data_IF_193672621980
#
_entry.id   IF_193672621980
#
_cell.length_a   1.000
_cell.length_b   1.000
_cell.length_c   1.000
_cell.angle_alpha   90.00
_cell.angle_beta   90.00
_cell.angle_gamma   90.00
#
_symmetry.space_group_name_H-M   'P 1'
#
loop_
_entity.id
_entity.type
_entity.pdbx_description
1 polymer ?
#
# COMPACT_ATOMS: atom_id res chain seq x y z
N UNK A 1 34.76 29.89 -1.13
CA UNK A 1 35.69 28.29 -1.24
C UNK A 1 35.68 27.32 0.03
N UNK A 2 34.87 26.55 -0.54
CA UNK A 2 34.91 24.81 0.36
C UNK A 2 35.80 23.74 -0.07
N UNK A 3 36.50 23.08 1.07
CA UNK A 3 37.66 22.06 0.48
C UNK A 3 36.67 20.86 0.65
N UNK A 4 36.61 19.65 -0.11
CA UNK A 4 35.89 18.97 -0.13
C UNK A 4 37.10 17.25 -0.39
N UNK A 5 36.44 16.05 -0.36
CA UNK A 5 37.32 15.12 -0.44
C UNK A 5 37.03 14.13 -1.89
N UNK A 6 35.78 15.04 -2.38
CA UNK A 6 35.06 14.62 -3.41
C UNK A 6 35.69 14.92 -4.79
N UNK A 7 36.19 13.42 -5.87
CA UNK A 7 36.63 13.98 -7.14
C UNK A 7 36.22 14.64 -7.67
N UNK A 8 37.46 15.84 -8.85
CA UNK A 8 36.70 16.68 -9.54
C UNK A 8 35.73 16.35 -10.61
N UNK A 9 34.65 16.81 -10.83
CA UNK A 9 33.36 17.04 -11.58
C UNK A 9 32.23 17.44 -11.30
N UNK A 10 31.21 17.04 -11.92
CA UNK A 10 29.71 18.41 -11.41
C UNK A 10 29.09 16.94 -10.51
N UNK A 11 28.48 17.39 -9.40
CA UNK A 11 27.54 17.10 -8.67
C UNK A 11 26.44 17.43 -8.27
N UNK A 12 25.76 17.16 -8.01
CA UNK A 12 23.99 17.26 -7.66
C UNK A 12 24.03 18.00 -6.06
N UNK A 13 23.38 18.82 -5.83
CA UNK A 13 23.09 19.72 -4.74
C UNK A 13 21.86 19.02 -4.28
N UNK A 14 21.93 18.21 -3.50
CA UNK A 14 20.74 17.65 -2.67
C UNK A 14 20.02 17.96 -1.66
N UNK A 15 20.91 18.94 -1.65
CA UNK A 15 19.86 19.79 -0.27
C UNK A 15 19.15 20.86 -0.98
N UNK A 16 19.43 21.38 -2.64
CA UNK A 16 19.02 22.43 -3.14
C UNK A 16 17.43 21.40 -4.02
N UNK A 17 18.27 20.50 -4.94
CA UNK A 17 16.97 19.83 -5.56
C UNK A 17 17.24 18.21 -5.29
N UNK A 18 16.33 16.99 -5.28
CA UNK A 18 17.09 15.97 -5.51
C UNK A 18 17.00 15.65 -6.80
N UNK A 19 16.35 16.15 -7.72
CA UNK A 19 16.36 16.08 -9.44
C UNK A 19 17.68 16.07 -10.41
N UNK A 20 18.16 16.68 -9.22
CA UNK A 20 19.81 17.12 -9.92
C UNK A 20 19.30 18.50 -11.12
N UNK A 21 18.69 19.13 -11.01
CA UNK A 21 18.24 20.38 -11.58
C UNK A 21 19.34 21.61 -11.11
N UNK A 22 20.38 21.90 -10.11
CA UNK A 22 21.34 22.47 -9.37
C UNK A 22 22.19 21.51 -8.97
N UNK A 23 23.10 22.13 -10.03
CA UNK A 23 24.59 21.16 -9.83
C UNK A 23 25.50 22.37 -9.21
N UNK A 24 27.00 21.75 -8.51
CA UNK A 24 28.01 22.27 -8.22
C UNK A 24 29.28 21.61 -8.58
N UNK A 25 30.66 22.82 -8.67
CA UNK A 25 31.55 21.82 -9.68
C UNK A 25 32.45 21.48 -8.71
N UNK A 26 32.89 20.35 -8.80
CA UNK A 26 34.00 20.42 -8.05
C UNK A 26 35.22 20.16 -8.25
N UNK A 27 36.52 21.01 -8.11
CA UNK A 27 37.80 20.86 -9.31
C UNK A 27 38.79 21.22 -8.23
N UNK A 28 39.93 20.26 -8.16
CA UNK A 28 41.06 20.12 -7.11
C UNK A 28 40.86 19.82 -5.87
N UNK A 29 39.77 19.43 -5.25
CA UNK A 29 39.27 19.41 -4.01
C UNK A 29 38.62 20.19 -3.59
N UNK A 30 38.10 21.26 -4.26
CA UNK A 30 37.23 22.33 -4.01
C UNK A 30 36.39 22.56 -4.70
N UNK A 31 35.26 23.29 -3.97
CA UNK A 31 33.56 23.92 -4.64
C UNK A 31 33.76 25.56 -4.41
N UNK A 32 33.62 26.17 -5.63
CA UNK A 32 33.75 27.41 -5.66
C UNK A 32 32.09 27.87 -5.70
N UNK A 33 31.15 28.08 -4.90
CA UNK A 33 30.06 28.58 -4.84
C UNK A 33 29.31 29.59 -3.99
N UNK A 34 28.29 30.17 -4.10
CA UNK A 34 27.90 30.69 -2.72
C UNK A 34 26.99 30.48 -2.31
N UNK A 35 26.78 30.43 -0.89
CA UNK A 35 25.54 29.70 -0.31
C UNK A 35 24.84 30.65 0.34
N UNK A 36 23.43 30.72 0.11
CA UNK A 36 22.76 32.19 0.31
C UNK A 36 22.59 31.71 1.82
N UNK A 37 22.54 32.71 2.72
CA UNK A 37 22.19 33.23 4.07
C UNK A 37 20.77 32.18 4.66
N UNK A 38 21.30 31.10 5.70
CA UNK A 38 20.06 30.40 6.13
C UNK A 38 19.78 28.92 5.04
N UNK A 39 20.70 28.62 4.15
CA UNK A 39 20.59 27.60 3.40
C UNK A 39 22.26 26.46 3.58
N UNK A 40 22.03 25.72 2.65
CA UNK A 40 23.31 24.81 2.82
C UNK A 40 23.62 24.12 1.61
N UNK A 41 24.64 23.15 0.78
CA UNK A 41 24.69 22.78 0.12
C UNK A 41 25.28 21.27 0.53
N UNK A 42 24.72 20.26 0.06
CA UNK A 42 24.68 18.97 0.59
C UNK A 42 25.35 18.15 -0.86
N UNK A 43 26.88 18.09 -0.83
CA UNK A 43 27.43 16.91 -2.35
C UNK A 43 27.65 15.24 -1.72
N UNK A 44 27.05 14.53 -2.47
CA UNK A 44 28.24 13.02 -1.93
C UNK A 44 28.53 12.25 -3.35
N UNK A 45 29.52 11.39 -3.02
CA UNK A 45 30.13 10.65 -4.06
C UNK A 45 29.43 10.03 -5.03
N UNK A 46 28.14 9.60 -4.99
CA UNK A 46 27.10 8.89 -5.60
C UNK A 46 26.34 10.10 -6.56
N UNK A 47 26.08 11.36 -5.68
CA UNK A 47 25.33 12.53 -6.20
C UNK A 47 25.43 13.21 -7.73
N UNK A 48 25.78 12.60 -9.01
CA UNK A 48 25.69 12.63 -10.30
C UNK A 48 24.27 12.57 -10.48
N UNK A 49 24.96 13.23 -12.04
CA UNK A 49 23.75 13.39 -13.31
C UNK A 49 22.67 12.17 -13.87
N UNK A 50 24.11 11.15 -13.43
CA UNK A 50 23.99 9.69 -14.35
C UNK A 50 23.19 8.67 -13.23
N UNK A 51 23.53 9.48 -11.65
CA UNK A 51 23.17 8.43 -10.65
C UNK A 51 21.80 9.29 -10.57
N UNK A 52 21.22 10.29 -10.57
CA UNK A 52 20.07 11.03 -10.69
C UNK A 52 19.54 11.34 -12.09
N UNK A 53 18.88 10.31 -12.78
CA UNK A 53 18.52 10.14 -14.65
C UNK A 53 17.61 11.47 -14.00
N UNK A 54 17.09 13.12 -14.68
CA UNK A 54 16.30 13.50 -14.85
C UNK A 54 14.66 13.07 -15.13
N UNK A 55 14.22 13.17 -14.21
CA UNK A 55 12.42 13.28 -14.12
C UNK A 55 12.10 13.22 -15.17
N UNK A 56 11.49 12.94 -16.11
CA UNK A 56 11.27 12.99 -17.58
C UNK A 56 10.81 14.57 -17.83
N UNK A 57 10.93 15.01 -18.67
CA UNK A 57 10.51 16.99 -18.95
C UNK A 57 9.56 17.02 -18.62
N UNK A 58 9.14 17.53 -17.37
CA UNK A 58 8.01 18.25 -17.09
C UNK A 58 8.55 19.67 -17.50
N UNK A 59 7.83 20.49 -18.30
CA UNK A 59 8.29 21.80 -19.00
C UNK A 59 8.07 22.52 -17.20
N UNK A 60 9.15 23.16 -16.62
CA UNK A 60 9.07 24.29 -16.12
C UNK A 60 7.28 25.31 -16.32
N UNK A 61 6.59 24.83 -15.31
CA UNK A 61 5.35 25.43 -14.92
C UNK A 61 5.56 27.16 -14.66
N UNK A 62 6.48 27.58 -15.87
CA UNK A 62 5.82 29.57 -15.51
C UNK A 62 3.99 29.48 -15.14
N UNK A 63 4.68 30.07 -13.71
CA UNK A 63 3.85 30.95 -12.82
C UNK A 63 2.75 30.61 -13.29
N UNK A 64 1.65 29.60 -12.71
CA UNK A 64 0.76 29.40 -13.44
C UNK A 64 -0.09 30.24 -13.05
N UNK A 65 -0.88 30.92 -14.05
CA UNK A 65 -1.91 32.37 -13.83
C UNK A 65 -3.17 31.46 -12.90
N UNK A 66 -3.27 31.56 -11.55
CA UNK A 66 -4.37 30.98 -10.33
C UNK A 66 -5.19 31.38 -10.82
N UNK A 67 -5.43 32.70 -11.23
CA UNK A 67 -6.91 33.49 -11.86
C UNK A 67 -8.05 32.08 -12.96
N UNK A 68 -6.99 30.89 -13.41
CA UNK A 68 -7.57 30.02 -14.35
C UNK A 68 -7.07 28.88 -13.81
N UNK A 69 -7.56 28.25 -12.44
CA UNK A 69 -7.53 27.16 -11.77
C UNK A 69 -9.45 27.25 -11.99
N UNK A 70 -9.74 27.07 -13.14
CA UNK A 70 -11.01 26.39 -13.35
C UNK A 70 -10.46 24.82 -12.44
N UNK A 71 -11.85 25.06 -12.08
CA UNK A 71 -12.51 23.22 -11.12
C UNK A 71 -11.65 21.91 -11.89
N UNK A 72 -11.20 21.91 -12.57
CA UNK A 72 -10.96 20.76 -13.93
C UNK A 72 -9.16 20.42 -13.35
N UNK A 73 -9.15 19.33 -12.25
CA UNK A 73 -7.98 18.45 -12.27
C UNK A 73 -8.62 17.27 -13.48
N UNK A 74 -7.40 17.71 -14.54
CA UNK A 74 -7.75 16.52 -15.59
C UNK A 74 -7.01 15.25 -15.21
N UNK A 75 -7.57 14.26 -14.43
CA UNK A 75 -7.29 13.40 -14.14
C UNK A 75 -6.42 12.57 -15.60
N UNK A 76 -5.45 11.66 -15.49
CA UNK A 76 -5.25 10.55 -16.47
C UNK A 76 -5.94 10.17 -16.96
N UNK A 77 -6.42 9.11 -15.77
CA UNK A 77 -7.47 8.55 -16.05
C UNK A 77 -8.63 8.85 -16.43
N UNK A 78 -9.56 8.66 -17.60
CA UNK A 78 -10.72 8.88 -17.89
C UNK A 78 -11.54 8.26 -18.05
N UNK A 79 -11.73 6.80 -17.14
CA UNK A 79 -12.69 5.95 -17.28
C UNK A 79 -12.82 5.69 -16.05
N UNK A 80 -14.34 5.46 -15.02
CA UNK A 80 -14.87 5.03 -14.31
C UNK A 80 -16.22 4.11 -14.34
N UNK A 81 -15.55 2.69 -13.64
CA UNK A 81 -16.53 1.52 -13.09
C UNK A 81 -17.40 1.74 -11.93
N UNK A 82 -18.65 2.20 -12.26
CA UNK A 82 -19.56 2.17 -11.59
C UNK A 82 -20.06 0.88 -10.83
N UNK A 83 -20.06 -0.31 -9.91
CA UNK A 83 -21.05 -1.44 -9.30
C UNK A 83 -21.87 -0.63 -8.10
N UNK A 84 -22.90 -1.84 -8.92
CA UNK A 84 -24.14 -1.08 -8.20
C UNK A 84 -25.32 -2.59 -7.90
N UNK A 85 -25.46 -2.08 -6.64
CA UNK A 85 -26.24 -3.19 -5.89
C UNK A 85 -27.45 -2.41 -5.14
N UNK A 86 -29.01 -2.49 -6.24
CA UNK A 86 -29.95 -1.71 -5.77
C UNK A 86 -30.65 -2.27 -4.45
N UNK A 87 -30.96 -1.49 -3.40
CA UNK A 87 -31.25 -1.80 -2.07
C UNK A 87 -33.13 -2.25 -2.39
N UNK A 88 -33.09 -1.94 -3.71
CA UNK A 88 -34.68 -2.45 -3.77
C UNK A 88 -34.60 -3.88 -5.15
N UNK A 89 -34.55 -5.18 -4.20
CA UNK A 89 -34.01 -6.11 -5.58
C UNK A 89 -35.49 -6.63 -6.54
N UNK A 90 -35.88 -5.79 -6.69
CA UNK A 90 -36.84 -5.63 -7.71
C UNK A 90 -36.40 -5.29 -8.92
N UNK A 91 -35.66 -4.25 -8.83
CA UNK A 91 -34.60 -3.47 -9.91
C UNK A 91 -34.26 -4.65 -11.00
N UNK A 92 -34.77 -4.73 -11.99
CA UNK A 92 -34.41 -5.23 -13.59
C UNK A 92 -33.35 -4.54 -14.37
N UNK A 93 -33.51 -3.35 -14.39
CA UNK A 93 -32.45 -2.31 -15.35
C UNK A 93 -32.33 -1.14 -15.04
N UNK A 94 -31.82 -1.43 -13.98
CA UNK A 94 -30.45 0.09 -13.66
C UNK A 94 -30.12 0.60 -14.77
N UNK A 95 -30.02 1.90 -14.24
CA UNK A 95 -29.20 2.72 -15.23
C UNK A 95 -28.08 3.86 -14.32
N UNK A 96 -27.17 4.58 -14.86
CA UNK A 96 -26.45 5.49 -14.30
C UNK A 96 -26.97 7.02 -14.87
N UNK A 97 -27.72 7.48 -14.21
CA UNK A 97 -27.77 9.33 -14.41
C UNK A 97 -26.38 9.90 -13.83
N UNK A 98 -25.64 10.70 -14.47
CA UNK A 98 -25.26 11.33 -14.07
C UNK A 98 -24.61 12.71 -15.21
N UNK A 99 -23.99 13.66 -14.31
CA UNK A 99 -23.06 14.02 -14.34
C UNK A 99 -21.73 14.82 -14.44
N UNK A 100 -20.72 15.38 -15.55
CA UNK A 100 -19.66 15.39 -15.67
C UNK A 100 -18.97 16.74 -15.05
N UNK A 101 -18.82 17.36 -14.07
CA UNK A 101 -18.48 18.53 -13.63
C UNK A 101 -20.12 19.27 -13.40
N UNK A 102 -20.39 19.93 -13.35
CA UNK A 102 -22.00 20.99 -13.71
C UNK A 102 -22.82 20.05 -15.05
N UNK A 103 -22.24 19.70 -15.81
CA UNK A 103 -22.83 18.89 -16.93
C UNK A 103 -23.71 17.77 -16.91
N UNK A 104 -24.70 17.89 -16.28
CA UNK A 104 -26.20 16.65 -16.39
C UNK A 104 -26.65 16.38 -17.53
N UNK A 105 -26.07 17.01 -18.84
CA UNK A 105 -26.84 16.47 -20.27
C UNK A 105 -26.45 15.50 -20.88
N UNK A 106 -26.18 14.76 -19.65
CA UNK A 106 -25.20 13.51 -20.25
C UNK A 106 -26.38 12.08 -20.45
N UNK A 107 -26.69 11.05 -21.46
CA UNK A 107 -27.34 10.36 -22.02
C UNK A 107 -26.61 9.11 -20.40
N UNK A 108 -28.19 8.53 -20.23
CA UNK A 108 -28.48 7.63 -19.13
C UNK A 108 -26.90 6.00 -19.66
N UNK A 109 -26.39 6.11 -18.76
CA UNK A 109 -24.93 4.95 -18.90
C UNK A 109 -25.88 3.70 -18.47
N UNK A 110 -26.01 2.18 -19.34
CA UNK A 110 -26.79 0.99 -19.37
C UNK A 110 -26.68 0.22 -18.20
N UNK A 111 -26.60 -0.65 -17.03
CA UNK A 111 -25.93 -1.50 -16.55
C UNK A 111 -25.91 -2.62 -17.01
N UNK A 112 -25.09 -3.60 -16.97
CA UNK A 112 -25.34 -4.99 -16.84
C UNK A 112 -24.72 -5.79 -15.43
N UNK A 113 -25.59 -6.79 -15.73
CA UNK A 113 -25.78 -7.51 -14.32
C UNK A 113 -24.37 -8.57 -14.26
N UNK A 114 -23.11 -8.52 -13.52
CA UNK A 114 -21.76 -9.11 -13.82
C UNK A 114 -22.13 -10.42 -12.92
N UNK A 115 -21.15 -11.47 -12.96
CA UNK A 115 -21.32 -12.77 -12.16
C UNK A 115 -21.45 -12.91 -10.62
N UNK A 116 -20.51 -11.72 -9.99
CA UNK A 116 -21.30 -11.21 -8.65
C UNK A 116 -22.20 -10.72 -7.99
N UNK A 117 -23.38 -10.55 -9.32
CA UNK A 117 -24.61 -10.10 -8.52
C UNK A 117 -24.92 -8.58 -8.86
N UNK A 118 -23.93 -7.51 -8.71
CA UNK A 118 -23.53 -6.28 -9.41
C UNK A 118 -24.22 -5.98 -10.57
N UNK A 119 -24.61 -4.80 -10.87
CA UNK A 119 -24.83 -4.09 -11.78
C UNK A 119 -23.80 -2.81 -12.47
N UNK A 120 -23.27 -3.29 -13.64
CA UNK A 120 -22.08 -3.01 -13.95
C UNK A 120 -22.12 -2.03 -14.93
N UNK A 121 -21.58 -0.52 -15.07
CA UNK A 121 -21.23 0.73 -16.27
C UNK A 121 -20.10 0.82 -16.11
N UNK A 122 -19.67 1.20 -17.64
CA UNK A 122 -18.23 2.29 -17.53
C UNK A 122 -18.33 3.47 -18.21
N UNK A 123 -18.14 4.56 -17.87
CA UNK A 123 -18.31 5.70 -18.17
C UNK A 123 -16.84 6.52 -18.40
N UNK A 124 -16.70 7.27 -19.40
CA UNK A 124 -15.96 8.45 -20.13
C UNK A 124 -15.88 9.34 -18.89
N UNK A 125 -15.34 9.60 -17.84
CA UNK A 125 -15.62 11.26 -17.46
C UNK A 125 -14.96 11.94 -18.11
N UNK A 126 -13.99 11.77 -19.00
CA UNK A 126 -13.22 12.62 -19.79
C UNK A 126 -12.17 13.26 -18.60
N UNK A 127 -11.94 12.90 -17.78
CA UNK A 127 -10.99 13.12 -16.64
C UNK A 127 -11.71 14.59 -15.95
N UNK A 128 -12.82 14.40 -15.61
CA UNK A 128 -13.75 15.14 -14.76
C UNK A 128 -14.10 14.33 -13.50
N UNK A 129 -14.52 15.29 -12.72
CA UNK A 129 -15.72 14.30 -11.31
C UNK A 129 -16.61 14.13 -11.84
N UNK A 130 -17.67 12.77 -10.92
CA UNK A 130 -18.77 12.34 -11.20
C UNK A 130 -19.67 12.80 -10.31
N UNK A 131 -20.94 12.97 -10.51
CA UNK A 131 -21.83 12.67 -10.02
C UNK A 131 -23.32 12.11 -10.23
N UNK A 132 -23.53 11.25 -9.77
CA UNK A 132 -24.65 10.25 -9.82
C UNK A 132 -25.39 10.33 -9.09
N UNK A 133 -26.65 9.46 -10.00
CA UNK A 133 -27.32 8.40 -9.16
C UNK A 133 -27.99 7.39 -9.68
N UNK A 134 -28.97 6.32 -9.42
CA UNK A 134 -29.27 5.72 -10.06
C UNK A 134 -31.15 5.40 -10.48
N UNK A 135 -31.02 4.68 -11.62
CA UNK A 135 -32.82 4.78 -12.02
C UNK A 135 -32.98 3.79 -12.98
N UNK A 136 -34.21 3.38 -12.04
CA UNK A 136 -34.39 1.51 -13.11
C UNK A 136 -35.38 1.93 -13.60
N UNK A 137 -35.26 1.63 -15.02
CA UNK A 137 -35.79 2.21 -16.52
C UNK A 137 -36.90 1.19 -16.41
N UNK A 138 -37.26 0.20 -16.00
CA UNK A 138 -38.90 -0.70 -16.00
C UNK A 138 -39.96 0.15 -14.65
N UNK A 139 -39.24 0.71 -13.62
CA UNK A 139 -40.02 1.18 -12.79
C UNK A 139 -40.19 2.68 -12.65
N UNK A 140 -39.80 3.07 -13.51
CA UNK A 140 -38.79 4.75 -13.14
C UNK A 140 -39.29 5.21 -11.72
N UNK A 141 -38.17 4.25 -10.95
CA UNK A 141 -37.63 4.37 -9.95
C UNK A 141 -36.37 5.50 -9.75
N UNK A 142 -35.98 5.81 -8.46
CA UNK A 142 -34.85 6.50 -8.26
C UNK A 142 -34.05 6.23 -7.00
N UNK A 143 -32.56 6.01 -7.17
CA UNK A 143 -32.02 5.95 -5.59
C UNK A 143 -31.25 6.94 -5.71
N UNK A 144 -31.23 7.57 -4.26
CA UNK A 144 -29.88 8.39 -4.06
C UNK A 144 -29.79 8.29 -3.17
N UNK A 145 -28.35 8.60 -2.53
CA UNK A 145 -27.32 8.45 -0.78
C UNK A 145 -28.84 8.25 0.32
N UNK A 146 -28.32 8.36 1.37
CA UNK A 146 -29.61 8.23 2.24
C UNK A 146 -29.44 9.73 2.84
N UNK A 147 -30.39 10.87 3.10
CA UNK A 147 -30.69 11.59 3.60
C UNK A 147 -30.81 12.97 2.20
N UNK A 148 -30.99 12.39 0.91
CA UNK A 148 -30.63 12.93 -0.48
C UNK A 148 -29.28 13.48 -1.19
N UNK A 149 -29.52 13.77 -2.17
CA UNK A 149 -28.27 14.62 -2.79
C UNK A 149 -27.88 13.24 -4.15
N UNK A 150 -26.62 13.32 -4.38
CA UNK A 150 -26.03 13.07 -5.24
C UNK A 150 -24.79 11.80 -4.68
N UNK A 151 -24.25 10.65 -4.93
CA UNK A 151 -22.88 9.99 -4.86
C UNK A 151 -22.25 11.01 -6.04
N UNK A 152 -21.17 10.49 -5.70
CA UNK A 152 -19.98 11.27 -6.42
C UNK A 152 -18.24 10.62 -6.15
N UNK A 153 -17.53 11.06 -7.17
CA UNK A 153 -16.46 10.50 -7.06
C UNK A 153 -15.69 11.38 -7.82
N UNK A 154 -14.34 11.62 -7.08
CA UNK A 154 -13.40 12.64 -7.79
C UNK A 154 -12.34 12.46 -9.15
N UNK A 155 -11.98 13.31 -9.72
CA UNK A 155 -11.33 12.76 -11.03
C UNK A 155 -10.22 11.96 -10.40
N UNK A 156 -9.92 10.77 -12.04
CA UNK A 156 -9.25 9.90 -11.03
C UNK A 156 -9.12 8.41 -10.52
N UNK A 157 -10.59 8.58 -10.22
CA UNK A 157 -11.27 7.67 -9.57
C UNK A 157 -11.70 6.93 -10.32
N UNK A 158 -11.38 5.34 -10.73
CA UNK A 158 -11.32 4.34 -11.29
C UNK A 158 -12.61 3.66 -11.15
N UNK A 159 -13.00 3.36 -10.09
CA UNK A 159 -14.20 2.29 -9.83
C UNK A 159 -14.48 2.75 -8.27
N UNK A 160 -15.72 2.83 -8.31
CA UNK A 160 -16.75 2.72 -6.98
C UNK A 160 -17.41 2.12 -7.39
N UNK A 161 -18.32 1.54 -5.37
CA UNK A 161 -19.21 0.50 -5.76
C UNK A 161 -20.11 1.10 -4.82
N UNK A 162 -21.80 0.80 -4.88
CA UNK A 162 -22.33 1.15 -4.48
C UNK A 162 -23.84 0.00 -4.07
N UNK A 163 -23.66 -0.38 -2.54
CA UNK A 163 -24.57 -1.24 -2.34
C UNK A 163 -25.55 -0.77 -0.52
N UNK A 164 -26.60 -0.95 -1.19
CA UNK A 164 -27.91 -0.62 0.11
C UNK A 164 -27.68 0.82 0.11
N UNK A 165 -27.09 2.20 -0.34
CA UNK A 165 -27.08 3.14 -0.54
C UNK A 165 -25.78 3.64 -0.01
N UNK A 166 -24.82 2.56 -0.09
CA UNK A 166 -23.29 2.97 0.80
C UNK A 166 -22.56 2.98 -0.31
N UNK A 167 -21.58 4.44 -0.36
CA UNK A 167 -20.88 4.16 -1.58
C UNK A 167 -19.77 4.10 -0.86
N UNK A 168 -18.79 2.88 -1.74
CA UNK A 168 -17.02 2.44 -1.48
C UNK A 168 -16.24 2.75 -2.84
N UNK A 169 -15.10 2.97 -2.67
CA UNK A 169 -13.98 3.05 -3.87
C UNK A 169 -13.58 1.64 -3.96
N UNK A 170 -13.39 1.50 -5.36
CA UNK A 170 -13.14 0.37 -5.68
C UNK A 170 -14.48 -1.34 -5.25
N UNK A 171 -14.11 -1.74 -6.02
CA UNK A 171 -15.25 -3.14 -6.07
C UNK A 171 -15.74 -4.19 -4.38
N UNK A 172 -16.00 -3.66 -4.15
CA UNK A 172 -16.43 -3.47 -2.89
C UNK A 172 -16.42 -5.87 -2.10
N UNK A 173 -16.97 -6.16 -3.17
CA UNK A 173 -16.97 -7.94 -3.11
C UNK A 173 -15.35 -8.34 -3.84
N UNK A 174 -14.70 -7.83 -4.72
CA UNK A 174 -13.24 -8.38 -5.93
C UNK A 174 -12.16 -7.78 -4.61
N UNK A 175 -12.83 -6.94 -3.61
CA UNK A 175 -11.54 -6.74 -2.92
C UNK A 175 -11.24 -7.29 -1.21
N UNK A 176 -11.54 -8.58 -1.54
CA UNK A 176 -11.67 -8.95 -0.26
C UNK A 176 -10.46 -8.86 0.83
N UNK A 177 -10.90 -8.82 1.84
CA UNK A 177 -10.08 -9.02 2.95
C UNK A 177 -9.25 -10.13 3.00
N UNK A 178 -7.83 -10.06 3.11
CA UNK A 178 -6.78 -11.36 3.07
C UNK A 178 -5.91 -10.91 4.50
N UNK A 179 -5.86 -12.73 5.04
CA UNK A 179 -5.30 -12.72 6.37
C UNK A 179 -3.74 -13.42 6.00
N UNK A 180 -2.69 -12.85 6.54
CA UNK A 180 -1.50 -13.67 5.91
C UNK A 180 -0.67 -14.47 7.50
N UNK A 181 -0.31 -15.73 6.88
CA UNK A 181 0.41 -16.65 7.80
C UNK A 181 2.05 -16.40 7.08
N UNK A 182 2.94 -15.91 7.98
CA UNK A 182 3.97 -16.38 7.73
C UNK A 182 5.09 -17.30 8.71
N UNK A 183 6.20 -18.40 7.93
CA UNK A 183 6.10 -19.26 8.93
C UNK A 183 7.65 -19.24 8.43
N UNK A 184 8.55 -19.10 9.62
CA UNK A 184 10.51 -19.36 9.31
C UNK A 184 10.05 -20.55 9.90
N UNK A 185 11.45 -21.20 9.12
CA UNK A 185 11.52 -22.66 9.34
C UNK A 185 12.98 -22.99 9.21
N UNK A 186 14.24 -22.53 10.18
CA UNK A 186 15.72 -23.28 10.39
C UNK A 186 15.61 -24.61 10.47
N UNK A 187 15.66 -25.32 9.07
CA UNK A 187 15.76 -26.93 9.13
C UNK A 187 16.99 -27.56 9.65
N UNK A 188 16.57 -28.61 10.14
CA UNK A 188 18.31 -29.41 10.89
C UNK A 188 18.99 -29.91 10.16
N UNK A 189 18.62 -30.17 8.43
CA UNK A 189 19.41 -30.61 7.21
C UNK A 189 18.82 -29.79 6.08
N UNK A 190 19.95 -29.51 5.40
CA UNK A 190 19.52 -28.63 4.21
C UNK A 190 18.55 -29.29 3.09
N UNK A 191 18.35 -30.77 3.03
CA UNK A 191 17.37 -31.54 2.46
C UNK A 191 16.00 -31.94 2.76
N UNK A 192 16.00 -31.02 3.94
CA UNK A 192 14.62 -31.40 4.52
C UNK A 192 13.31 -30.60 3.68
N UNK A 193 12.34 -31.56 3.17
CA UNK A 193 11.21 -31.72 2.18
C UNK A 193 10.24 -31.09 3.47
N UNK A 194 10.05 -30.98 4.01
CA UNK A 194 8.64 -30.80 4.39
C UNK A 194 8.65 -28.95 4.18
N UNK A 195 7.13 -28.97 4.28
CA UNK A 195 6.24 -27.88 4.51
C UNK A 195 5.15 -27.66 5.54
N UNK A 196 4.35 -26.43 5.07
CA UNK A 196 3.61 -26.25 6.06
C UNK A 196 1.99 -26.98 6.07
N UNK A 197 1.21 -27.77 6.70
CA UNK A 197 0.30 -28.02 6.66
C UNK A 197 -0.41 -26.71 7.04
N UNK A 198 -1.62 -26.06 7.02
CA UNK A 198 -2.27 -25.03 6.92
C UNK A 198 -3.60 -25.59 7.46
N UNK A 199 -4.63 -25.13 8.16
CA UNK A 199 -5.91 -25.11 8.27
C UNK A 199 -6.24 -24.14 9.58
N UNK A 200 -7.42 -23.47 9.25
CA UNK A 200 -8.10 -22.53 9.82
C UNK A 200 -9.57 -22.15 9.28
N UNK A 201 -10.12 -21.39 10.24
CA UNK A 201 -12.06 -21.05 10.31
C UNK A 201 -11.83 -19.18 10.28
N UNK A 202 -12.38 -19.14 9.17
CA UNK A 202 -12.83 -17.38 9.16
C UNK A 202 -13.20 -16.81 10.19
N UNK A 203 -13.64 -15.78 10.55
CA UNK A 203 -14.91 -15.24 11.00
C UNK A 203 -15.81 -15.12 10.45
N UNK A 204 -16.11 -15.47 9.52
CA UNK A 204 -17.51 -15.50 8.42
C UNK A 204 -17.44 -17.06 8.64
N UNK A 205 -16.77 -18.17 9.20
CA UNK A 205 -17.54 -19.50 9.54
C UNK A 205 -16.84 -20.27 7.94
N UNK A 206 -16.08 -19.60 7.14
CA UNK A 206 -15.58 -20.45 6.12
C UNK A 206 -13.87 -21.11 6.48
N UNK A 207 -14.27 -22.36 6.06
CA UNK A 207 -13.31 -23.11 6.25
C UNK A 207 -12.23 -23.01 4.68
N UNK A 208 -10.61 -22.97 5.59
CA UNK A 208 -9.80 -23.29 4.20
C UNK A 208 -9.51 -24.50 3.80
N UNK A 209 -9.30 -24.34 2.35
CA UNK A 209 -8.99 -26.29 2.67
C UNK A 209 -7.82 -26.22 2.80
N UNK A 210 -7.95 -27.60 3.85
CA UNK A 210 -6.48 -27.79 4.58
C UNK A 210 -5.44 -28.21 3.65
N UNK A 211 -4.06 -28.16 3.37
CA UNK A 211 -3.31 -28.50 2.28
C UNK A 211 -1.62 -28.64 2.88
N UNK A 212 -0.83 -29.28 2.38
CA UNK A 212 0.38 -28.58 2.55
C UNK A 212 1.21 -27.65 1.49
N UNK A 213 1.88 -27.13 2.11
CA UNK A 213 2.30 -25.52 1.58
C UNK A 213 3.66 -25.47 1.60
N UNK A 214 4.23 -25.92 0.20
CA UNK A 214 6.24 -25.74 0.08
C UNK A 214 6.33 -24.24 0.89
N UNK A 215 8.02 -24.41 1.56
CA UNK A 215 8.75 -23.24 1.63
C UNK A 215 8.88 -22.52 0.35
N UNK A 216 8.74 -21.88 -0.32
CA UNK A 216 8.94 -21.36 -1.30
C UNK A 216 10.26 -20.16 -1.13
N UNK A 217 10.50 -19.42 0.28
CA UNK A 217 11.27 -18.57 0.35
C UNK A 217 12.21 -19.02 0.94
N UNK A 218 13.68 -18.10 1.03
CA UNK A 218 14.74 -18.44 2.25
C UNK A 218 14.71 -17.31 2.70
N UNK A 219 15.18 -16.87 3.45
CA UNK A 219 16.04 -15.64 4.46
C UNK A 219 17.22 -15.79 5.26
N UNK A 220 17.77 -14.75 5.54
CA UNK A 220 18.99 -14.97 6.28
C UNK A 220 18.57 -16.39 7.76
N UNK A 221 17.76 -16.91 7.89
CA UNK A 221 17.62 -17.57 9.34
C UNK A 221 17.28 -18.83 8.79
N UNK A 222 16.52 -19.41 7.71
CA UNK A 222 16.35 -20.34 6.87
C UNK A 222 15.01 -20.49 6.09
N UNK A 223 14.16 -21.29 6.13
CA UNK A 223 13.21 -21.37 4.89
C UNK A 223 11.90 -20.85 5.53
N UNK A 224 10.92 -19.93 4.21
CA UNK A 224 10.23 -19.08 4.73
C UNK A 224 8.68 -19.41 3.71
N UNK A 225 7.42 -19.02 4.79
CA UNK A 225 6.31 -19.69 3.67
C UNK A 225 5.61 -18.22 4.13
N UNK A 226 5.37 -17.64 3.03
CA UNK A 226 4.18 -16.20 3.32
C UNK A 226 3.10 -16.84 2.04
N UNK A 227 1.91 -16.93 3.41
CA UNK A 227 0.48 -17.60 2.91
C UNK A 227 -0.48 -16.63 2.71
N UNK A 228 -1.06 -16.14 1.70
CA UNK A 228 -2.07 -14.95 2.16
C UNK A 228 -3.49 -16.16 1.95
N UNK A 229 -4.51 -15.79 2.95
CA UNK A 229 -5.57 -16.90 2.95
C UNK A 229 -6.56 -15.18 2.42
N UNK A 230 -8.12 -15.67 2.03
CA UNK A 230 -9.08 -14.92 1.57
C UNK A 230 -9.78 -14.83 3.14
N UNK A 231 -10.63 -13.70 3.46
CA UNK A 231 -11.03 -13.76 4.13
C UNK A 231 -10.49 -13.39 5.98
N UNK A 232 -10.84 -12.92 7.06
CA UNK A 232 -10.40 -12.80 8.69
C UNK A 232 -10.47 -14.16 9.38
N UNK A 233 -9.05 -14.08 9.46
CA UNK A 233 -8.99 -15.32 10.61
C UNK A 233 -8.00 -14.45 11.69
N UNK A 234 -8.47 -15.05 12.77
CA UNK A 234 -7.52 -14.54 14.31
C UNK A 234 -6.80 -15.47 14.96
N UNK A 235 -6.64 -16.64 14.21
CA UNK A 235 -5.61 -17.70 13.89
C UNK A 235 -5.67 -18.52 13.17
N UNK A 236 -4.49 -19.38 13.06
CA UNK A 236 -4.19 -20.22 12.62
C UNK A 236 -3.79 -21.79 12.70
N UNK A 237 -4.35 -22.97 12.72
CA UNK A 237 -3.75 -23.87 12.85
C UNK A 237 -2.50 -24.49 11.80
N UNK A 238 -1.11 -24.91 11.87
CA UNK A 238 -0.70 -25.53 11.24
C UNK A 238 0.46 -26.64 11.66
N UNK A 239 0.77 -27.61 10.93
CA UNK A 239 1.76 -28.33 11.12
C UNK A 239 3.33 -28.38 10.30
N UNK A 240 4.41 -28.73 10.48
CA UNK A 240 5.33 -28.86 10.10
C UNK A 240 5.65 -30.52 9.11
N UNK A 241 5.28 -31.04 8.12
CA UNK A 241 5.40 -31.55 7.94
C UNK A 241 5.39 -32.27 6.06
N UNK A 242 5.84 -33.51 5.77
CA UNK A 242 6.21 -33.72 4.29
C UNK A 242 4.00 -34.32 4.17
N UNK A 243 4.18 -34.68 2.65
CA UNK A 243 2.89 -34.50 1.97
C UNK A 243 2.68 -36.42 2.24
N UNK A 244 3.76 -37.09 2.73
CA UNK A 244 3.45 -38.37 3.70
C UNK A 244 3.29 -38.35 4.95
N UNK A 245 3.25 -36.94 5.81
CA UNK A 245 3.80 -37.14 6.96
C UNK A 245 4.24 -37.01 7.79
N UNK A 246 5.74 -37.01 7.58
CA UNK A 246 7.09 -36.80 8.07
C UNK A 246 6.89 -35.61 8.81
N UNK A 247 6.37 -35.62 10.40
CA UNK A 247 6.10 -34.59 11.08
C UNK A 247 7.78 -34.19 11.98
N UNK A 248 7.24 -32.77 11.67
CA UNK A 248 8.24 -32.45 12.73
C UNK A 248 7.61 -31.42 13.90
N UNK A 249 7.43 -32.11 15.31
CA UNK A 249 6.77 -32.02 16.36
C UNK A 249 4.53 -32.15 15.74
N UNK A 250 3.99 -32.00 16.90
CA UNK A 250 2.92 -31.71 16.41
C UNK A 250 2.24 -30.79 16.30
N UNK A 251 0.54 -30.67 15.97
CA UNK A 251 -0.32 -29.47 15.74
C UNK A 251 0.36 -27.93 16.65
N UNK A 252 0.30 -26.78 15.98
CA UNK A 252 1.13 -25.67 16.13
C UNK A 252 -0.15 -24.43 15.76
N UNK A 253 -0.06 -23.53 17.10
CA UNK A 253 -0.93 -22.13 16.42
C UNK A 253 -0.31 -20.93 16.15
N UNK A 254 -0.85 -20.18 15.14
CA UNK A 254 -0.21 -19.19 15.03
C UNK A 254 -1.05 -17.59 15.25
N UNK A 255 -0.90 -16.64 16.12
CA UNK A 255 -2.07 -16.03 16.32
C UNK A 255 -1.77 -14.73 15.50
N UNK A 256 -3.15 -14.20 14.90
CA UNK A 256 -3.12 -13.26 13.58
C UNK A 256 -2.81 -11.97 14.65
N UNK A 257 -2.22 -10.99 14.78
CA UNK A 257 -2.02 -9.70 15.02
C UNK A 257 -2.96 -8.42 14.95
N UNK A 258 -2.69 -7.66 15.32
CA UNK A 258 -3.87 -5.93 14.65
C UNK A 258 -3.18 -5.93 13.10
N UNK A 259 -2.17 -6.09 12.81
CA UNK A 259 -2.00 -5.61 11.48
C UNK A 259 -2.34 -6.32 10.07
N UNK A 260 -2.66 -7.49 10.66
CA UNK A 260 -3.05 -9.22 9.87
C UNK A 260 -2.38 -9.62 9.38
N UNK A 261 -1.28 -10.10 9.95
CA UNK A 261 -0.71 -11.30 10.30
C UNK A 261 -0.53 -11.83 10.97
N UNK A 262 -0.53 -13.47 10.90
CA UNK A 262 0.38 -14.01 12.04
C UNK A 262 1.83 -14.47 11.70
N UNK A 263 3.00 -13.98 12.14
CA UNK A 263 4.31 -14.65 12.13
C UNK A 263 4.34 -15.23 13.19
N UNK A 264 5.14 -16.42 12.62
CA UNK A 264 6.18 -17.51 13.70
C UNK A 264 7.50 -18.06 13.09
N UNK A 265 8.17 -18.63 14.14
CA UNK A 265 9.58 -18.95 13.88
C UNK A 265 9.32 -20.25 14.28
N UNK A 266 10.25 -21.49 14.03
CA UNK A 266 10.50 -22.80 14.20
C UNK A 266 11.73 -22.87 13.77
N UNK A 267 12.48 -23.45 15.06
CA UNK A 267 13.72 -23.68 15.06
C UNK A 267 13.98 -24.95 14.85
N UNK A 268 13.96 -25.80 13.60
CA UNK A 268 14.16 -27.61 13.18
C UNK A 268 15.48 -27.81 14.24
N UNK A 269 15.93 -27.28 14.07
CA UNK A 269 17.59 -27.55 14.83
C UNK A 269 17.82 -28.13 16.41
N UNK A 270 16.47 -27.75 16.95
CA UNK A 270 16.31 -28.24 18.16
C UNK A 270 15.12 -29.15 18.06
N UNK A 271 15.84 -30.16 18.70
CA UNK A 271 15.14 -31.79 19.02
C UNK A 271 14.64 -32.28 17.69
N UNK A 272 16.24 -32.72 16.87
CA UNK A 272 16.34 -33.27 15.72
C UNK A 272 15.21 -34.75 16.09
N UNK A 273 14.47 -35.43 15.14
CA UNK A 273 13.92 -36.11 15.00
C UNK A 273 12.96 -37.30 15.74
N UNK A 274 12.20 -36.06 16.54
CA UNK A 274 11.01 -36.25 17.47
C UNK A 274 9.50 -36.10 17.06
N UNK A 275 8.58 -37.12 16.26
CA UNK A 275 7.79 -36.96 15.69
C UNK A 275 6.69 -36.44 16.67
N UNK A 276 5.32 -36.73 16.36
CA UNK A 276 3.74 -36.16 16.82
C UNK A 276 4.14 -35.90 18.53
N UNK A 277 4.68 -36.27 19.20
CA UNK A 277 4.84 -36.63 20.42
C UNK A 277 5.79 -35.28 21.66
N UNK A 278 6.55 -34.48 20.42
CA UNK A 278 7.12 -33.67 20.83
C UNK A 278 7.01 -32.14 20.62
N UNK A 279 6.78 -31.49 22.05
CA UNK A 279 6.57 -30.20 21.77
C UNK A 279 7.73 -29.69 21.43
N UNK A 280 7.38 -28.93 20.51
CA UNK A 280 8.63 -28.02 19.66
C UNK A 280 8.35 -26.54 19.85
N UNK A 281 9.14 -25.66 20.34
CA UNK A 281 8.39 -24.42 20.23
C UNK A 281 8.32 -23.87 19.36
N UNK A 282 7.62 -22.99 19.48
CA UNK A 282 6.88 -22.05 18.54
C UNK A 282 7.32 -20.39 18.71
N UNK A 283 7.94 -19.92 17.85
CA UNK A 283 8.11 -18.22 18.88
C UNK A 283 7.18 -17.43 18.06
N UNK A 284 6.44 -16.58 19.23
CA UNK A 284 5.38 -15.38 17.99
C UNK A 284 6.26 -14.11 17.89
N UNK A 285 7.21 -14.27 18.37
CA UNK A 285 8.59 -13.46 17.68
C UNK A 285 9.54 -13.47 17.55
N UNK A 286 10.82 -12.64 16.58
CA UNK A 286 11.90 -13.36 15.93
C UNK A 286 12.70 -13.38 17.30
N UNK A 287 13.96 -14.68 16.70
CA UNK A 287 15.07 -15.02 17.85
C UNK A 287 15.52 -14.30 17.70
N UNK A 288 16.68 -14.16 19.08
CA UNK A 288 17.76 -13.07 19.19
C UNK A 288 18.74 -13.19 17.75
N UNK A 289 18.74 -14.45 16.78
CA UNK A 289 19.92 -14.43 15.98
C UNK A 289 19.22 -14.24 14.66
N UNK A 290 17.87 -14.18 15.15
CA UNK A 290 17.62 -13.11 13.37
C UNK A 290 17.33 -11.99 13.42
N UNK A 291 18.81 -11.83 12.94
CA UNK A 291 19.31 -9.69 12.13
C UNK A 291 19.59 -10.10 10.59
N UNK A 292 18.58 -10.87 9.55
CA UNK A 292 18.40 -9.95 8.29
C UNK A 292 18.71 -8.73 8.44
N UNK A 293 19.42 -8.66 7.10
CA UNK A 293 20.07 -7.62 6.27
C UNK A 293 19.47 -7.32 5.02
N UNK A 294 19.43 -6.34 4.60
CA UNK A 294 18.36 -6.51 3.27
C UNK A 294 19.55 -4.99 2.20
N UNK A 295 20.31 -5.13 1.24
CA UNK A 295 21.10 -3.90 0.76
C UNK A 295 19.96 -2.88 0.33
N UNK A 296 18.63 -3.74 0.19
CA UNK A 296 17.14 -2.84 -0.68
C UNK A 296 16.25 -3.50 0.04
N UNK A 297 15.42 -2.75 0.38
CA UNK A 297 13.76 -3.09 0.83
C UNK A 297 12.86 -2.49 -0.72
N UNK A 298 12.16 -2.91 -1.10
CA UNK A 298 11.10 -2.66 -2.09
C UNK A 298 9.65 -2.71 -1.55
N UNK A 299 9.33 -1.17 -1.39
CA UNK A 299 8.15 -1.09 -0.42
C UNK A 299 6.93 -0.50 -1.62
N UNK A 300 5.93 -1.27 -1.23
CA UNK A 300 4.87 -1.37 -2.09
C UNK A 300 3.38 -0.49 -0.85
N UNK A 301 3.33 0.39 -1.50
CA UNK A 301 2.44 1.50 -0.33
C UNK A 301 0.60 0.74 -0.97
N UNK A 302 -0.25 0.72 -0.34
CA UNK A 302 -1.41 0.72 -1.61
C UNK A 302 -2.52 1.89 -0.16
N UNK A 303 -2.99 2.99 -0.93
CA UNK A 303 -3.88 3.95 0.17
C UNK A 303 -4.87 3.56 -0.40
N UNK A 304 -6.12 4.22 0.16
CA UNK A 304 -7.41 3.94 0.41
C UNK A 304 -7.88 5.41 0.89
N UNK A 305 -8.60 5.79 0.11
CA UNK A 305 -9.59 6.99 0.86
C UNK A 305 -11.23 6.99 0.81
N UNK A 306 -11.73 6.73 1.49
CA UNK A 306 -13.14 6.96 1.57
C UNK A 306 -14.09 8.38 0.36
N UNK A 307 -13.51 8.90 1.24
CA UNK A 307 -13.64 10.49 0.16
C UNK A 307 -13.45 10.65 -1.23
N UNK A 308 -12.33 10.00 -1.43
CA UNK A 308 -12.20 9.73 -2.66
C UNK A 308 -10.91 11.26 -3.13
N UNK A 309 -11.02 11.93 -2.33
CA UNK A 309 -10.00 13.16 -2.30
C UNK A 309 -8.61 12.72 -2.78
N UNK A 310 -8.12 12.00 -3.07
CA UNK A 310 -6.35 11.79 -3.58
C UNK A 310 -5.99 13.14 -4.55
N UNK A 311 -6.82 13.58 -5.00
CA UNK A 311 -6.01 15.22 -5.48
C UNK A 311 -7.16 15.85 -5.48
N UNK A 312 -6.41 16.96 -4.30
CA UNK A 312 -7.69 17.94 -4.11
C UNK A 312 -7.17 19.34 -4.71
N UNK A 313 -8.08 19.61 -5.50
CA UNK A 313 -7.90 20.99 -6.45
C UNK A 313 -8.56 21.82 -5.90
N UNK A 314 -9.02 22.10 -4.51
CA UNK A 314 -9.27 22.83 -3.89
C UNK A 314 -8.78 23.80 -3.05
N UNK A 315 -7.08 22.95 -2.39
CA UNK A 315 -6.54 23.61 -1.76
C UNK A 315 -5.46 24.54 -2.53
N UNK A 316 -5.52 25.76 -2.74
CA UNK A 316 -4.65 26.27 -3.72
C UNK A 316 -3.66 27.20 -2.83
N UNK A 317 -3.06 26.32 -1.63
CA UNK A 317 -1.78 26.69 -0.92
C UNK A 317 -0.65 25.61 -1.60
N UNK A 318 -1.01 24.63 -2.02
CA UNK A 318 -0.40 23.44 -2.89
C UNK A 318 0.14 23.54 -4.22
N UNK A 319 1.17 23.72 -4.39
CA UNK A 319 1.89 23.90 -6.16
C UNK A 319 1.06 22.31 -6.79
N UNK A 320 1.09 21.09 -6.09
CA UNK A 320 0.82 19.93 -6.32
C UNK A 320 -0.06 19.06 -5.66
N UNK A 321 -1.42 19.44 -6.05
CA UNK A 321 -2.18 18.83 -4.86
C UNK A 321 -2.70 16.97 -5.25
N UNK A 322 -1.83 16.84 -4.57
CA UNK A 322 -1.53 15.58 -4.56
C UNK A 322 -1.36 14.64 -3.27
N UNK A 323 -1.75 13.50 -2.95
CA UNK A 323 -1.09 12.92 -1.88
C UNK A 323 -0.06 12.03 -2.20
N UNK A 324 1.09 12.59 -1.09
CA UNK A 324 2.16 11.29 -1.51
C UNK A 324 2.92 10.69 0.18
N UNK A 325 4.13 10.13 0.08
CA UNK A 325 4.52 9.43 1.15
C UNK A 325 6.07 10.61 0.83
N UNK A 326 6.43 10.76 2.85
CA UNK A 326 7.39 10.93 3.43
C UNK A 326 7.53 9.63 3.87
N UNK A 327 8.71 9.00 3.64
CA UNK A 327 9.82 7.63 4.06
C UNK A 327 11.24 8.02 4.64
N UNK A 328 11.26 7.13 5.83
CA UNK A 328 12.71 7.12 6.19
C UNK A 328 12.84 6.15 6.96
N UNK A 329 14.52 5.41 7.13
CA UNK A 329 14.66 4.61 8.19
C UNK A 329 15.71 5.26 9.17
N UNK A 330 16.40 4.33 9.90
CA UNK A 330 17.64 4.69 10.67
C UNK A 330 18.78 4.92 9.91
N UNK A 331 19.28 4.28 8.70
CA UNK A 331 20.49 4.16 8.05
C UNK A 331 20.03 5.57 6.71
N UNK A 332 18.70 5.84 6.56
CA UNK A 332 18.63 6.94 5.28
C UNK A 332 17.75 7.96 5.78
N UNK A 333 18.03 8.69 5.30
CA UNK A 333 17.53 10.28 5.93
C UNK A 333 16.29 10.65 5.29
N UNK A 334 15.65 9.99 4.14
CA UNK A 334 14.36 9.48 4.03
C UNK A 334 14.39 10.15 2.17
N UNK A 335 13.14 10.53 1.41
CA UNK A 335 12.70 10.87 0.30
C UNK A 335 10.96 10.73 0.49
N UNK A 336 10.58 11.22 -0.96
CA UNK A 336 9.21 11.19 -1.14
C UNK A 336 8.70 10.23 -1.94
N UNK A 337 7.77 9.69 -2.24
CA UNK A 337 7.20 8.52 -2.90
C UNK A 337 5.81 9.19 -3.28
N UNK A 338 5.80 9.29 -4.67
CA UNK A 338 4.20 9.86 -5.70
C UNK A 338 3.53 8.36 -5.74
N UNK A 339 2.40 8.68 -5.43
CA UNK A 339 1.11 7.74 -5.81
C UNK A 339 1.15 7.71 -7.78
N UNK A 340 1.74 6.87 -8.02
CA UNK A 340 1.67 7.05 -9.71
C UNK A 340 1.23 6.01 -10.18
N UNK A 341 0.74 5.24 -9.85
CA UNK A 341 -0.52 3.75 -10.08
C UNK A 341 -1.35 3.60 -9.15
N UNK A 342 -2.25 3.00 -9.51
CA UNK A 342 -3.67 2.03 -8.51
C UNK A 342 -3.90 1.13 -9.07
N UNK A 343 -4.90 0.37 -7.90
CA UNK A 343 -4.99 -0.91 -7.88
C UNK A 343 -6.46 -0.72 -7.93
N UNK A 344 -7.26 -2.20 -7.48
CA UNK A 344 -8.25 -2.38 -6.98
C UNK A 344 -8.75 -1.82 -5.69
N UNK A 345 -7.77 -1.86 -4.76
CA UNK A 345 -7.93 -1.34 -3.92
C UNK A 345 -7.52 0.17 -3.75
N UNK A 346 -7.10 1.05 -4.33
CA UNK A 346 -6.65 2.33 -4.40
C UNK A 346 -5.28 2.87 -5.12
N UNK A 347 -4.78 4.15 -4.37
CA UNK A 347 -4.03 4.45 -5.08
C UNK A 347 -2.22 3.88 -4.84
N UNK A 348 -1.31 3.32 -5.38
CA UNK A 348 -0.19 2.62 -5.03
C UNK A 348 1.01 3.17 -5.21
N UNK A 349 1.78 3.90 -4.21
CA UNK A 349 3.05 4.07 -4.27
C UNK A 349 4.40 3.29 -4.03
N UNK A 350 5.22 3.16 -4.69
CA UNK A 350 6.58 2.31 -4.75
C UNK A 350 7.68 3.02 -4.34
N UNK A 351 8.58 2.62 -3.56
CA UNK A 351 9.54 3.23 -3.49
C UNK A 351 10.87 2.22 -2.76
N UNK A 352 12.18 2.47 -2.85
CA UNK A 352 12.92 1.58 -2.37
C UNK A 352 13.98 2.07 -1.08
N UNK A 353 14.14 1.41 0.21
CA UNK A 353 14.73 1.57 1.75
C UNK A 353 16.27 1.03 1.38
N UNK A 354 17.47 1.90 1.12
CA UNK A 354 18.68 1.29 1.31
C UNK A 354 19.33 0.64 2.57
N UNK A 355 20.26 0.10 2.40
CA UNK A 355 20.89 -0.65 4.28
C UNK A 355 20.02 -0.68 5.13
N UNK A 356 18.87 -1.85 4.86
CA UNK A 356 18.40 -2.16 6.24
C UNK A 356 18.95 -3.59 6.51
N UNK A 357 18.87 -3.20 8.14
CA UNK A 357 18.75 -4.98 8.94
C UNK A 357 17.61 -4.70 9.96
N UNK A 358 16.66 -6.06 9.73
CA UNK A 358 15.86 -6.13 10.99
C UNK A 358 15.83 -5.46 11.94
N UNK A 359 14.83 -4.85 12.29
CA UNK A 359 14.13 -4.81 13.29
C UNK A 359 13.26 -4.72 14.25
N UNK A 360 12.81 -4.90 15.13
CA UNK A 360 11.37 -5.43 15.58
C UNK A 360 11.43 -5.02 16.89
N UNK A 361 10.77 -3.68 17.25
CA UNK A 361 10.47 -2.71 17.88
C UNK A 361 9.18 -2.74 18.02
N UNK A 362 8.80 -3.68 19.31
CA UNK A 362 7.40 -3.56 19.48
C UNK A 362 6.46 -3.58 18.22
N UNK A 363 6.40 -4.55 17.55
CA UNK A 363 6.26 -5.11 16.38
C UNK A 363 6.29 -4.17 15.18
N UNK A 364 7.59 -2.87 15.09
CA UNK A 364 7.64 -2.27 14.14
C UNK A 364 9.15 -2.21 13.47
N UNK A 365 9.35 -2.51 12.18
CA UNK A 365 10.53 -1.98 11.00
C UNK A 365 10.74 -0.86 11.89
N UNK A 366 12.27 -0.34 11.58
CA UNK A 366 12.55 1.34 11.71
C UNK A 366 12.23 1.69 10.46
N UNK A 367 11.33 1.49 9.32
CA UNK A 367 11.48 2.04 8.39
C UNK A 367 9.57 2.78 8.72
N UNK A 368 10.04 4.09 8.33
CA UNK A 368 8.73 5.63 8.81
C UNK A 368 8.08 6.19 7.82
N UNK A 369 6.90 6.31 7.74
CA UNK A 369 6.42 6.85 6.89
C UNK A 369 5.12 7.91 7.36
N UNK A 370 4.68 8.93 6.33
CA UNK A 370 4.03 9.78 6.96
C UNK A 370 2.98 10.30 5.62
N UNK A 371 2.41 10.06 5.53
CA UNK A 371 1.00 10.41 4.17
C UNK A 371 0.95 11.67 4.55
N UNK A 372 1.20 12.71 3.57
CA UNK A 372 1.14 13.75 3.24
C UNK A 372 0.71 14.41 2.01
N UNK A 373 0.07 15.75 1.80
CA UNK A 373 -1.06 16.51 0.99
C UNK A 373 0.21 17.21 0.17
N UNK A 374 0.67 17.07 -0.79
CA UNK A 374 1.28 17.83 -1.87
C UNK A 374 2.89 18.06 -1.51
N UNK A 375 4.12 18.50 -2.40
CA UNK A 375 5.38 18.94 -1.97
C UNK A 375 5.86 19.82 -1.08
N UNK A 376 4.76 20.51 -0.36
CA UNK A 376 5.09 21.60 0.58
C UNK A 376 4.05 21.26 1.47
N UNK A 377 3.76 19.71 1.66
CA UNK A 377 2.99 19.73 2.51
C UNK A 377 2.74 18.89 4.11
N UNK A 378 3.58 19.75 4.95
CA UNK A 378 3.72 19.53 6.45
C UNK A 378 2.61 20.18 6.69
N UNK A 379 2.14 20.72 6.38
CA UNK A 379 0.19 21.36 6.68
C UNK A 379 -0.17 19.85 6.84
N UNK A 380 -0.72 19.27 6.32
CA UNK A 380 -1.52 18.35 6.31
C UNK A 380 -0.89 17.05 6.03
N UNK A 381 -1.07 16.14 7.19
CA UNK A 381 -1.10 14.51 7.46
C UNK A 381 -2.37 13.90 7.54
N UNK A 382 -2.19 12.90 7.16
CA UNK A 382 -3.14 11.14 7.67
C UNK A 382 -2.57 10.50 8.12
N UNK A 383 -3.15 10.22 8.94
CA UNK A 383 -4.67 10.84 9.90
C UNK A 383 -4.28 11.86 10.87
N UNK A 384 -2.95 12.11 11.05
CA UNK A 384 -2.38 13.31 12.05
C UNK A 384 -1.30 13.08 12.10
N UNK A 385 -0.71 13.86 13.01
CA UNK A 385 1.00 13.92 13.16
C UNK A 385 1.54 13.15 13.18
N UNK A 386 1.17 12.30 13.73
CA UNK A 386 2.21 11.14 14.38
C UNK A 386 2.86 10.23 13.04
N UNK A 387 4.03 9.82 13.19
CA UNK A 387 4.81 8.92 12.53
C UNK A 387 4.59 7.44 12.57
N UNK A 388 4.13 7.22 11.19
CA UNK A 388 3.59 5.41 10.84
C UNK A 388 4.83 4.59 10.30
N UNK A 389 4.87 3.60 11.20
CA UNK A 389 5.61 2.52 11.06
C UNK A 389 5.22 1.53 10.50
N UNK A 390 6.26 1.16 9.22
CA UNK A 390 5.97 -0.17 8.79
C UNK A 390 5.97 -1.12 9.59
N UNK A 391 5.13 -2.22 10.04
CA UNK A 391 5.29 -3.48 10.39
C UNK A 391 6.34 -4.38 10.41
N UNK A 392 6.94 -4.83 11.26
CA UNK A 392 7.88 -6.00 10.49
C UNK A 392 7.40 -6.91 10.22
N UNK A 393 6.24 -7.57 10.39
CA UNK A 393 6.26 -8.62 9.56
C UNK A 393 5.33 -8.49 8.25
N UNK A 394 5.18 -6.93 8.00
CA UNK A 394 4.86 -7.05 6.23
C UNK A 394 6.80 -7.17 5.30
N UNK A 395 7.53 -7.78 6.24
CA UNK A 395 9.00 -7.36 6.00
C UNK A 395 9.21 -8.83 5.31
N UNK A 396 9.50 -9.21 4.01
CA UNK A 396 9.86 -10.61 3.30
C UNK A 396 11.08 -10.15 2.54
N UNK A 397 12.28 -10.86 3.62
CA UNK A 397 13.59 -10.71 3.08
C UNK A 397 13.62 -12.31 1.96
N UNK A 398 14.77 -11.77 1.18
CA UNK A 398 15.29 -13.31 0.59
C UNK A 398 16.89 -13.51 0.51
N UNK A 399 16.87 -14.73 -0.39
CA UNK A 399 18.50 -15.43 -0.27
C UNK A 399 19.45 -13.96 -0.80
N UNK A 400 19.29 -13.61 -1.83
CA UNK A 400 20.12 -12.63 -2.34
C UNK A 400 20.36 -11.29 -2.04
N UNK A 401 19.79 -11.51 -0.22
CA UNK A 401 20.41 -10.49 0.50
C UNK A 401 19.30 -8.90 0.41
N UNK A 402 17.94 -9.21 -0.24
CA UNK A 402 16.80 -7.86 -0.58
C UNK A 402 15.88 -8.29 0.44
N UNK A 403 14.65 -6.97 0.47
CA UNK A 403 13.45 -7.63 0.98
C UNK A 403 12.63 -6.73 0.24
N UNK A 404 11.34 -7.30 0.56
CA UNK A 404 10.31 -6.12 0.32
C UNK A 404 9.38 -6.32 1.58
N UNK A 405 8.45 -5.16 1.04
CA UNK A 405 7.51 -4.69 1.78
C UNK A 405 6.17 -4.54 1.06
N UNK A 406 5.02 -4.79 1.51
CA UNK A 406 3.63 -4.56 0.84
C UNK A 406 2.56 -4.16 2.29
N UNK A 407 1.80 -3.00 2.20
CA UNK A 407 1.19 -2.80 3.26
C UNK A 407 0.09 -2.02 2.67
N UNK A 408 -0.92 -2.04 3.75
CA UNK A 408 -2.11 -1.14 2.98
C UNK A 408 -2.26 -0.12 4.17
N UNK A 409 -2.87 0.84 4.06
CA UNK A 409 -2.96 1.85 4.41
C UNK A 409 -4.58 2.89 3.79
N UNK A 410 -5.55 3.11 5.12
CA UNK A 410 -6.63 3.49 5.02
C UNK A 410 -6.43 5.13 5.33
N UNK A 411 -7.60 5.77 4.97
CA UNK A 411 -7.73 7.53 5.28
C UNK A 411 -8.23 7.42 6.91
N UNK A 412 -7.57 8.26 7.45
CA UNK A 412 -8.01 8.66 8.86
C UNK A 412 -7.87 7.48 10.30
N UNK A 413 -7.10 6.58 9.24
CA UNK A 413 -6.80 5.21 10.34
C UNK A 413 -5.02 5.21 10.31
N UNK A 414 -4.75 5.53 11.54
CA UNK A 414 -3.11 4.85 12.06
C UNK A 414 -2.54 3.84 11.95
N UNK A 415 -3.31 2.57 11.93
CA UNK A 415 -3.16 1.40 11.48
C UNK A 415 -2.09 0.75 10.11
N UNK A 416 -1.10 1.05 9.73
CA UNK A 416 -0.21 0.26 8.93
C UNK A 416 -0.46 -1.36 8.64
N UNK A 417 -1.33 -1.55 8.01
CA UNK A 417 -1.78 -3.40 7.54
C UNK A 417 -0.96 -3.98 6.89
N UNK A 418 -0.33 -5.39 7.50
CA UNK A 418 0.48 -5.72 6.49
C UNK A 418 0.25 -6.93 5.97
N UNK A 419 -1.52 -7.02 5.97
CA UNK A 419 -2.07 -7.58 5.09
C UNK A 419 -3.64 -6.78 4.62
N UNK A 420 -4.00 -7.54 3.12
CA UNK A 420 -5.14 -6.31 3.09
C UNK A 420 -6.16 -6.39 3.61
N UNK A 421 -6.79 -5.20 4.64
CA UNK A 421 -7.88 -5.11 5.16
C UNK A 421 -9.12 -5.31 4.32
N UNK A 422 -10.26 -5.80 5.17
CA UNK A 422 -11.64 -5.07 4.49
C UNK A 422 -11.59 -3.65 4.08
N UNK A 423 -12.47 -2.81 3.13
CA UNK A 423 -12.38 -1.70 3.23
C UNK A 423 -13.82 -1.61 4.16
N UNK A 424 -14.81 -2.62 4.42
CA UNK A 424 -15.45 -2.19 5.42
C UNK A 424 -15.19 -2.36 6.82
N UNK A 425 -14.67 -2.73 7.39
CA UNK A 425 -13.71 -2.97 8.51
C UNK A 425 -13.02 -1.67 8.53
N UNK A 426 -12.28 -1.02 7.49
CA UNK A 426 -11.51 0.00 7.40
C UNK A 426 -12.42 1.15 7.59
N UNK A 427 -13.06 1.69 7.20
CA UNK A 427 -14.48 2.44 7.49
C UNK A 427 -14.84 2.36 8.82
N UNK A 428 -15.26 1.60 9.73
CA UNK A 428 -15.15 1.69 11.05
C UNK A 428 -14.61 1.64 11.47
N UNK A 429 -13.20 1.66 11.18
CA UNK A 429 -11.69 1.71 12.20
C UNK A 429 -11.93 3.53 12.27
N UNK A 430 -12.13 4.12 11.05
CA UNK A 430 -11.96 5.79 10.77
C UNK A 430 -13.20 6.79 11.84
N UNK A 431 -14.42 5.75 11.47
CA UNK A 431 -15.31 6.25 12.40
C UNK A 431 -15.47 6.70 14.32
N UNK A 432 -14.47 5.44 14.37
CA UNK A 432 -14.44 5.38 15.97
C UNK A 432 -12.78 6.41 16.45
N UNK A 433 -11.95 6.80 15.95
CA UNK A 433 -10.81 7.26 16.22
C UNK A 433 -11.22 9.60 16.08
#
# INVERSE_FOLDING_TARGET
TYTTSLADGEYCDVYATMDCSKTVTVKGGKVETKVPARSAIALYAGATKASHPAASTATDPSDPDVSKIDDEVTATDKTITIYYKPADSTWKTPKVHYGLGDDWNQPEADMTLDEQGYYRATIDTKGKKIDFVFHDADTDQWENPDGGGNYHANAGIIQVGVAGQELSIGNPESVGQKTRLVVHYKPAKADDQRGVYVWGTSTDGTDITATNHPFTGTDCWGKVATLDFDGEFTDFGFIITTEDWNKYGGDRKATVNKTGTAEVWIDGTKNEDKGESTTVETLDSAPADYNCKADTVNVTVHYYRDDGLYYNAKDTKVTVPQWDIWTWSSNWNGGNATFDSHDDWGEVAKYSVPNYTYSNADGNSDIGMLRRYGSDAWASKDPDDANHMIPSDALVFDADGNASAEVWLVGGDPTVYSSRPSLKIALKSAEIS
#
